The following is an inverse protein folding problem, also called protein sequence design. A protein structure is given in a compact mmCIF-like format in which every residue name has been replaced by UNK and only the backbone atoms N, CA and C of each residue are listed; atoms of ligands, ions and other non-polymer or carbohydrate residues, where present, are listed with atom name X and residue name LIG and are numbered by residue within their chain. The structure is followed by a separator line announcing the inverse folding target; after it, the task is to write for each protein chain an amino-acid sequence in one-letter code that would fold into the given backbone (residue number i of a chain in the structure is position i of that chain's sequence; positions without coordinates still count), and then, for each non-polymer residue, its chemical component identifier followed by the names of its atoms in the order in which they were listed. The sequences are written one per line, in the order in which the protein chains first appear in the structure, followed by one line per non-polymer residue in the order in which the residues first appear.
data_IF_529819742514
#
_entry.id   IF_529819742514
#
_cell.length_a   1.000
_cell.length_b   1.000
_cell.length_c   1.000
_cell.angle_alpha   90.00
_cell.angle_beta   90.00
_cell.angle_gamma   90.00
#
_symmetry.space_group_name_H-M   'P 1'
#
loop_
_entity.id
_entity.type
_entity.pdbx_description
1 polymer ?
#
# COMPACT_ATOMS: atom_id res chain seq x y z
N UNK A 1 8.85 -0.11 6.01
CA UNK A 1 8.87 0.19 4.53
C UNK A 1 9.89 1.25 4.48
N UNK A 2 11.02 1.12 4.51
CA UNK A 2 11.66 2.21 4.24
C UNK A 2 11.85 2.82 3.23
N UNK A 3 11.97 2.42 1.94
CA UNK A 3 12.05 2.88 0.52
C UNK A 3 10.66 2.48 -0.44
N UNK A 4 10.55 2.98 -1.31
CA UNK A 4 9.68 3.36 -2.41
C UNK A 4 9.90 1.88 -3.09
N UNK A 5 10.57 1.49 -3.56
CA UNK A 5 11.08 0.12 -3.60
C UNK A 5 10.35 -1.43 -2.88
N UNK A 6 10.82 -1.03 -1.64
CA UNK A 6 10.14 -2.19 -0.99
C UNK A 6 8.23 -2.03 -0.99
N UNK A 7 8.08 -0.64 -0.74
CA UNK A 7 6.55 -0.26 -1.12
C UNK A 7 5.91 -0.77 -1.98
N UNK A 8 6.22 -0.30 -3.46
CA UNK A 8 5.91 -1.05 -4.78
C UNK A 8 6.06 -2.29 -4.42
N UNK A 9 6.88 -3.19 -4.43
CA UNK A 9 7.24 -4.80 -4.93
C UNK A 9 6.58 -5.57 -2.52
N UNK A 10 5.55 -4.92 -2.15
CA UNK A 10 4.52 -5.28 -1.16
C UNK A 10 3.11 -5.41 -1.82
N UNK A 11 2.79 -3.69 -2.02
CA UNK A 11 1.76 -3.53 -3.27
C UNK A 11 1.84 -4.50 -4.56
N UNK A 12 2.24 -4.85 -5.35
CA UNK A 12 2.91 -5.32 -6.51
C UNK A 12 2.06 -7.16 -5.98
N UNK A 13 2.96 -7.68 -4.80
CA UNK A 13 2.29 -8.89 -4.11
C UNK A 13 0.75 -9.00 -3.50
N UNK A 14 0.66 -7.97 -2.86
CA UNK A 14 -1.06 -7.52 -2.62
C UNK A 14 -1.66 -7.77 -3.19
N UNK A 15 -1.12 -7.13 -4.60
CA UNK A 15 -2.57 -6.98 -5.60
C UNK A 15 -2.39 -8.24 -6.88
N UNK A 16 -1.05 -8.47 -7.25
CA UNK A 16 -0.98 -9.70 -7.82
C UNK A 16 -1.15 -11.10 -7.59
N UNK A 17 -0.50 -11.64 -6.51
CA UNK A 17 0.04 -12.68 -5.81
C UNK A 17 -0.87 -13.37 -5.02
N UNK A 18 -1.56 -12.27 -3.80
CA UNK A 18 -3.07 -12.57 -3.26
C UNK A 18 -4.32 -12.06 -3.01
N UNK A 19 -4.64 -10.76 -4.37
CA UNK A 19 -5.58 -10.09 -4.08
C UNK A 19 -6.15 -9.51 -3.35
N UNK A 20 -5.42 -8.92 -2.55
CA UNK A 20 -5.49 -8.23 -1.48
C UNK A 20 -6.46 -6.82 -1.66
N UNK A 21 -6.53 -6.13 -2.31
CA UNK A 21 -6.58 -5.04 -2.96
C UNK A 21 -5.95 -4.33 -4.44
N UNK A 22 -6.27 -3.56 -4.98
CA UNK A 22 -5.48 -2.58 -6.03
C UNK A 22 -4.68 -0.99 -5.94
N UNK A 23 -3.95 -1.38 -7.05
CA UNK A 23 -3.21 -0.10 -6.68
C UNK A 23 -4.06 0.89 -7.54
N UNK A 24 -4.27 2.23 -6.45
CA UNK A 24 -4.85 3.01 -7.29
C UNK A 24 -4.87 4.43 -6.04
N UNK A 25 -5.23 5.77 -6.69
CA UNK A 25 -4.86 6.89 -5.81
C UNK A 25 -5.95 7.50 -5.53
N UNK A 26 -7.30 7.00 -5.51
CA UNK A 26 -8.61 6.83 -4.81
C UNK A 26 -8.77 6.47 -3.39
N UNK A 27 -9.99 6.40 -3.34
CA UNK A 27 -10.08 6.17 -1.24
C UNK A 27 -11.73 6.32 -2.09
N UNK A 28 -12.38 5.24 -0.67
CA UNK A 28 -13.77 5.03 -0.17
C UNK A 28 -14.78 3.95 -1.77
N UNK A 29 -13.38 3.43 -2.37
CA UNK A 29 -14.34 2.27 -2.78
C UNK A 29 -14.66 1.14 -2.13
N UNK A 30 -15.76 0.30 -2.70
CA UNK A 30 -15.85 -0.92 -1.78
C UNK A 30 -15.13 -2.31 -1.66
N UNK A 31 -13.86 -1.90 -2.42
CA UNK A 31 -12.58 -2.93 -2.83
C UNK A 31 -11.68 -1.99 -2.11
N UNK A 32 -10.64 -2.48 -1.46
CA UNK A 32 -9.54 -2.10 -0.86
C UNK A 32 -8.54 -1.78 -1.89
N UNK A 33 -8.11 -0.15 -1.68
CA UNK A 33 -6.95 0.54 -2.66
C UNK A 33 -6.01 0.99 -1.63
N UNK A 34 -4.63 1.01 -2.82
CA UNK A 34 -3.41 0.80 -2.14
C UNK A 34 -2.74 1.62 -2.69
N UNK A 35 -1.91 2.80 -2.26
CA UNK A 35 -0.78 3.41 -3.06
C UNK A 35 -0.11 4.08 -2.12
N UNK A 36 1.17 4.42 -2.64
CA UNK A 36 2.81 5.14 -1.97
C UNK A 36 2.41 6.88 -1.78
N UNK A 37 2.66 6.83 -0.57
CA UNK A 37 1.80 8.29 -1.08
C UNK A 37 3.00 9.56 -1.25
N UNK A 38 4.54 9.15 -0.89
CA UNK A 38 5.04 9.88 -1.37
C UNK A 38 5.55 10.42 -2.53
N UNK A 39 5.21 9.56 -3.24
CA UNK A 39 5.14 9.43 -5.02
C UNK A 39 3.59 9.52 -6.03
N UNK A 40 2.90 9.59 -4.92
CA UNK A 40 1.68 9.88 -5.86
C UNK A 40 0.53 10.82 -5.22
N UNK A 41 0.00 10.96 -4.15
CA UNK A 41 -0.86 11.87 -3.36
C UNK A 41 -0.22 12.90 -2.78
N UNK A 42 1.15 13.06 -2.59
CA UNK A 42 1.70 13.73 -2.13
C UNK A 42 3.48 13.94 -2.98
N UNK A 43 3.28 14.05 -4.26
CA UNK A 43 4.42 14.79 -5.54
C UNK A 43 4.23 15.51 -5.29
N UNK A 44 3.44 16.45 -4.93
CA UNK A 44 3.21 17.77 -5.33
C UNK A 44 4.38 18.75 -4.16
N UNK A 45 4.73 17.96 -2.95
CA UNK A 45 5.24 18.78 -1.80
C UNK A 45 6.71 18.31 -1.98
N UNK A 46 7.80 19.04 -2.07
CA UNK A 46 8.97 18.87 -1.77
C UNK A 46 9.28 17.98 -0.71
N UNK A 47 10.99 17.85 -0.81
CA UNK A 47 11.38 16.68 -0.06
C UNK A 47 11.39 17.09 1.92
N UNK A 48 11.76 18.32 1.78
CA UNK A 48 11.57 19.27 3.24
C UNK A 48 9.90 18.87 3.80
N UNK A 49 9.18 19.55 3.28
CA UNK A 49 7.61 19.35 3.44
C UNK A 49 7.32 17.94 3.71
N UNK A 50 7.88 17.02 2.67
CA UNK A 50 7.28 15.96 2.92
C UNK A 50 7.74 14.99 4.13
N UNK A 51 8.79 15.53 4.74
CA UNK A 51 9.85 15.22 5.47
C UNK A 51 8.61 15.64 7.06
N UNK A 52 8.24 17.05 6.91
CA UNK A 52 7.92 17.77 8.11
C UNK A 52 6.28 16.98 8.06
N UNK A 53 5.80 16.75 6.95
CA UNK A 53 4.57 16.06 6.97
C UNK A 53 4.43 14.23 7.64
N UNK A 54 5.99 14.11 7.51
CA UNK A 54 6.10 12.45 7.94
C UNK A 54 5.49 11.54 6.75
N UNK A 55 5.42 11.69 5.47
CA UNK A 55 5.54 11.18 4.50
C UNK A 55 7.10 10.44 4.12
N UNK A 56 7.23 9.29 4.63
CA UNK A 56 8.13 8.49 3.96
C UNK A 56 8.09 8.08 2.51
N UNK A 57 9.50 7.89 1.89
CA UNK A 57 8.88 6.96 0.62
C UNK A 57 8.51 5.46 0.66
N UNK A 58 8.45 5.16 1.40
CA UNK A 58 8.18 3.89 1.46
C UNK A 58 6.65 3.99 2.03
N UNK A 59 6.03 5.06 2.07
CA UNK A 59 4.76 5.16 2.95
C UNK A 59 3.60 4.96 2.18
N UNK A 60 2.98 3.13 2.67
CA UNK A 60 1.53 2.60 1.98
C UNK A 60 0.72 3.41 2.67
N UNK A 61 -0.21 4.52 2.19
CA UNK A 61 -1.74 4.54 2.34
C UNK A 61 -2.81 3.25 1.17
N UNK A 62 -3.64 2.34 2.35
CA UNK A 62 -4.67 1.81 2.30
C UNK A 62 -6.03 2.43 2.91
N UNK A 63 -6.85 2.13 1.51
CA UNK A 63 -7.95 2.67 1.93
C UNK A 63 -8.94 1.48 1.66
N UNK A 64 -9.61 0.60 2.87
CA UNK A 64 -9.18 -0.59 2.99
C UNK A 64 -11.54 -0.61 2.76
N UNK A 65 -11.74 -1.18 2.31
CA UNK A 65 -13.13 -1.83 1.31
C UNK A 65 -14.02 -2.59 1.85
N UNK A 66 -14.86 -3.08 2.37
CA UNK A 66 -15.47 -4.19 2.75
C UNK A 66 -16.19 -5.25 1.51
N UNK A 67 -15.50 -5.84 0.60
CA UNK A 67 -15.65 -6.61 -0.17
C UNK A 67 -14.93 -7.80 0.64
N UNK A 68 -15.54 -9.23 0.56
CA UNK A 68 -14.92 -10.59 0.95
C UNK A 68 -15.28 -10.23 2.64
N UNK A 69 -14.92 -11.71 3.13
CA UNK A 69 -15.00 -11.69 4.66
C UNK A 69 -13.06 -11.35 5.49
N UNK A 70 -13.47 -10.31 6.71
CA UNK A 70 -12.10 -10.24 7.76
C UNK A 70 -11.34 -10.88 7.47
N UNK A 71 -11.12 -12.21 7.75
CA UNK A 71 -10.45 -13.65 8.18
C UNK A 71 -9.58 -13.58 6.72
N UNK A 72 -10.34 -13.34 5.17
CA UNK A 72 -10.09 -14.02 3.86
C UNK A 72 -9.05 -12.82 3.78
N UNK A 73 -9.31 -11.08 4.10
CA UNK A 73 -8.36 -10.19 3.73
C UNK A 73 -7.30 -10.05 4.54
N UNK A 74 -7.16 -10.08 5.79
CA UNK A 74 -6.45 -10.62 6.68
C UNK A 74 -5.28 -11.75 6.13
N UNK A 75 -5.59 -13.06 5.84
CA UNK A 75 -5.32 -13.70 5.34
C UNK A 75 -3.93 -13.63 4.50
N UNK A 76 -4.59 -12.38 3.02
CA UNK A 76 -3.97 -12.59 2.37
C UNK A 76 -3.46 -11.52 2.46
N UNK A 77 -3.29 -10.20 3.51
CA UNK A 77 -2.31 -8.82 3.93
C UNK A 77 -0.94 -10.52 4.82
N UNK A 78 -1.25 -11.01 5.31
CA UNK A 78 -0.15 -11.91 6.07
C UNK A 78 0.86 -13.03 5.23
N UNK A 79 0.03 -13.04 4.07
CA UNK A 79 0.68 -13.82 2.66
C UNK A 79 1.24 -13.18 2.24
N UNK A 80 1.16 -12.02 1.41
CA UNK A 80 2.15 -11.18 1.01
C UNK A 80 3.24 -10.23 1.68
N UNK A 81 2.92 -10.20 3.34
CA UNK A 81 4.05 -9.78 4.07
C UNK A 81 4.91 -10.70 4.21
N UNK A 82 4.62 -12.39 4.09
CA UNK A 82 5.11 -13.67 4.83
C UNK A 82 6.31 -13.57 3.47
N UNK A 83 5.59 -13.51 2.28
CA UNK A 83 6.66 -13.54 1.32
C UNK A 83 7.58 -12.41 0.84
N UNK A 84 6.67 -11.15 1.28
CA UNK A 84 7.97 -10.29 0.99
C UNK A 84 9.06 -9.94 1.79
N UNK A 85 9.19 -11.26 3.15
CA UNK A 85 10.42 -11.23 4.08
C UNK A 85 11.44 -12.45 3.55
N UNK A 86 10.64 -13.40 2.66
CA UNK A 86 11.27 -14.58 1.75
C UNK A 86 12.27 -14.16 0.53
N UNK A 87 12.39 -12.87 0.59
CA UNK A 87 13.29 -12.60 -1.09
C UNK A 87 13.80 -10.48 -0.35
#
# INVERSE_FOLDING_TARGET
METQDRANRLMELLQNYTHFGFMAVSLGYYETLMSCSGSSTSSELNEQEKTLAGISPGLIRMSIGYSGALEQKWTQLEKALSKLQLH
#
